data_IF_086717023187
#
_entry.id   IF_086717023187
#
_cell.length_a   1.000
_cell.length_b   1.000
_cell.length_c   1.000
_cell.angle_alpha   90.00
_cell.angle_beta   90.00
_cell.angle_gamma   90.00
#
_symmetry.space_group_name_H-M   'P 1'
#
loop_
_entity.id
_entity.type
_entity.pdbx_description
1 polymer ?
#
# COMPACT_ATOMS: atom_id res chain seq x y z
N UNK A 1 24.12 -7.38 -19.11
CA UNK A 1 22.59 -7.82 -18.55
C UNK A 1 22.75 -7.80 -17.00
N UNK A 2 21.79 -7.12 -16.28
CA UNK A 2 21.38 -6.44 -15.32
C UNK A 2 20.05 -7.20 -14.53
N UNK A 3 20.45 -7.59 -12.99
CA UNK A 3 19.37 -8.02 -12.60
C UNK A 3 18.50 -6.97 -11.62
N UNK A 4 17.28 -6.45 -11.50
CA UNK A 4 16.44 -5.77 -10.87
C UNK A 4 15.85 -5.91 -9.86
N UNK A 5 15.83 -5.60 -8.86
CA UNK A 5 14.67 -6.19 -7.70
C UNK A 5 13.59 -5.56 -8.06
N UNK A 6 12.48 -6.63 -7.80
CA UNK A 6 10.97 -5.86 -7.80
C UNK A 6 10.69 -5.18 -6.65
N UNK A 7 10.81 -3.76 -7.14
CA UNK A 7 9.99 -3.06 -6.15
C UNK A 7 9.28 -2.07 -6.95
N UNK A 8 8.46 -1.06 -6.65
CA UNK A 8 7.69 -0.10 -7.34
C UNK A 8 7.70 0.89 -8.84
N UNK A 9 9.25 0.83 -8.42
CA UNK A 9 10.30 1.28 -9.86
C UNK A 9 10.74 -0.15 -10.68
N UNK A 10 10.64 -1.44 -10.07
CA UNK A 10 10.75 -2.36 -11.03
C UNK A 10 10.77 -3.11 -11.92
N UNK A 11 9.22 -2.69 -12.79
CA UNK A 11 8.30 -3.30 -13.88
C UNK A 11 8.36 -2.00 -14.82
N UNK A 12 8.53 -0.50 -14.72
CA UNK A 12 8.29 0.08 -15.56
C UNK A 12 10.01 0.64 -16.32
N UNK A 13 11.05 -0.21 -15.25
CA UNK A 13 12.44 -0.04 -15.89
C UNK A 13 12.69 -1.34 -16.81
N UNK A 14 12.03 -2.42 -16.35
CA UNK A 14 12.10 -3.50 -16.97
C UNK A 14 11.09 -3.88 -18.47
N UNK A 15 10.40 -3.02 -18.32
CA UNK A 15 9.43 -2.42 -19.60
C UNK A 15 10.28 -1.48 -20.69
N UNK A 16 11.26 -0.86 -20.10
CA UNK A 16 12.03 0.32 -20.73
C UNK A 16 13.07 -0.60 -21.43
N UNK A 17 13.82 -1.21 -20.69
CA UNK A 17 14.93 -2.00 -21.31
C UNK A 17 14.48 -2.77 -22.41
N UNK A 18 13.51 -3.60 -22.08
CA UNK A 18 12.86 -4.80 -22.88
C UNK A 18 13.06 -3.63 -24.00
N UNK A 19 11.82 -2.61 -24.36
CA UNK A 19 11.89 -2.14 -25.83
C UNK A 19 13.37 -1.41 -26.19
N UNK A 20 14.02 -0.80 -25.44
CA UNK A 20 15.18 -0.92 -25.97
C UNK A 20 16.54 -2.05 -26.62
N UNK A 21 15.22 -3.58 -26.64
CA UNK A 21 16.18 -4.55 -27.01
C UNK A 21 17.05 -5.31 -26.15
N UNK A 22 17.58 -4.63 -24.87
CA UNK A 22 18.30 -5.55 -23.88
C UNK A 22 17.43 -6.50 -22.95
N UNK A 23 18.73 -7.67 -23.72
CA UNK A 23 17.61 -8.56 -22.65
C UNK A 23 18.22 -8.50 -20.93
N UNK A 24 17.12 -8.72 -20.19
CA UNK A 24 17.16 -8.49 -18.93
C UNK A 24 15.81 -9.31 -18.29
N UNK A 25 16.63 -9.63 -17.34
CA UNK A 25 15.62 -10.56 -16.13
C UNK A 25 15.10 -9.55 -14.84
N UNK A 26 14.10 -10.16 -14.57
CA UNK A 26 13.90 -9.81 -13.33
C UNK A 26 13.55 -10.75 -12.54
N UNK A 27 14.17 -10.18 -10.80
CA UNK A 27 13.95 -12.11 -10.28
C UNK A 27 13.79 -11.59 -8.68
N UNK A 28 12.64 -12.01 -8.20
CA UNK A 28 12.25 -11.70 -7.02
C UNK A 28 13.82 -11.80 -5.64
N UNK A 29 13.73 -10.67 -4.97
CA UNK A 29 14.46 -10.39 -3.92
C UNK A 29 14.72 -12.09 -3.11
N UNK A 30 13.46 -12.38 -2.65
CA UNK A 30 13.39 -13.96 -2.23
C UNK A 30 13.78 -15.22 -2.76
N UNK A 31 14.27 -15.46 -4.12
CA UNK A 31 14.29 -16.13 -5.19
C UNK A 31 16.15 -16.35 -5.29
N UNK A 32 16.63 -15.09 -4.79
CA UNK A 32 18.17 -14.86 -4.82
C UNK A 32 18.92 -15.57 -3.59
N UNK A 33 19.34 -16.53 -3.91
CA UNK A 33 20.27 -17.80 -2.88
C UNK A 33 21.19 -16.31 -2.08
N UNK A 34 20.90 -16.35 -0.49
CA UNK A 34 22.01 -15.78 0.43
C UNK A 34 22.41 -16.49 1.54
N UNK A 35 23.39 -16.58 1.55
CA UNK A 35 24.00 -17.38 2.86
C UNK A 35 24.19 -16.14 3.91
N UNK A 36 23.70 -17.10 5.22
CA UNK A 36 23.14 -15.99 6.20
C UNK A 36 24.21 -14.82 6.79
N UNK A 37 25.67 -15.40 6.52
CA UNK A 37 27.12 -14.82 6.70
C UNK A 37 27.17 -13.36 5.83
N UNK A 38 26.51 -13.16 4.54
CA UNK A 38 26.47 -12.30 3.57
C UNK A 38 25.85 -11.38 4.68
N UNK A 39 26.15 -10.51 5.25
CA UNK A 39 25.96 -9.45 6.00
C UNK A 39 25.90 -7.91 5.78
N UNK A 40 27.31 -7.66 4.67
CA UNK A 40 27.67 -6.01 4.13
C UNK A 40 26.76 -6.30 2.57
N UNK A 41 26.06 -5.94 2.47
CA UNK A 41 25.32 -5.30 1.33
C UNK A 41 26.48 -4.21 0.28
N UNK A 42 26.86 -4.68 -1.11
CA UNK A 42 27.84 -3.85 -1.43
C UNK A 42 27.57 -3.81 -2.93
N UNK A 43 27.04 -2.67 -3.93
CA UNK A 43 26.39 -2.71 -4.86
C UNK A 43 27.65 -3.80 -6.14
N UNK A 44 28.70 -3.34 -5.65
CA UNK A 44 29.84 -4.08 -6.55
C UNK A 44 29.77 -5.60 -6.50
N UNK A 45 29.27 -6.12 -5.18
CA UNK A 45 29.41 -7.78 -4.66
C UNK A 45 27.83 -8.50 -5.22
N UNK A 46 26.76 -7.35 -5.43
CA UNK A 46 25.74 -7.65 -5.52
C UNK A 46 25.35 -7.85 -6.73
N UNK A 47 26.52 -7.40 -8.06
CA UNK A 47 26.28 -7.62 -9.20
C UNK A 47 27.11 -8.49 -9.75
N UNK A 48 28.41 -9.41 -8.87
CA UNK A 48 29.27 -10.25 -9.33
C UNK A 48 28.47 -11.51 -9.26
N UNK A 49 27.79 -11.24 -8.10
CA UNK A 49 27.33 -12.39 -7.14
C UNK A 49 25.34 -12.76 -8.33
N UNK A 50 24.91 -11.47 -9.13
CA UNK A 50 23.86 -12.01 -9.93
C UNK A 50 24.60 -12.45 -10.95
N UNK A 51 25.81 -11.76 -11.43
CA UNK A 51 26.25 -12.31 -12.72
C UNK A 51 26.77 -13.98 -12.77
N UNK A 52 27.53 -14.46 -11.70
CA UNK A 52 27.28 -15.82 -11.62
C UNK A 52 26.12 -16.40 -11.54
N UNK A 53 25.56 -16.23 -10.75
CA UNK A 53 23.70 -17.06 -10.78
C UNK A 53 23.08 -16.76 -11.98
N UNK A 54 23.32 -15.95 -12.55
CA UNK A 54 22.93 -16.02 -14.28
C UNK A 54 23.34 -16.86 -15.02
N UNK A 55 24.95 -17.06 -14.95
CA UNK A 55 25.74 -17.85 -15.65
C UNK A 55 25.56 -19.66 -15.11
N UNK A 56 25.06 -19.60 -14.04
CA UNK A 56 24.79 -21.16 -13.44
C UNK A 56 23.14 -21.41 -14.07
N UNK A 57 22.54 -20.49 -14.80
CA UNK A 57 20.95 -20.33 -14.93
C UNK A 57 20.21 -20.82 -13.69
N UNK A 58 20.50 -20.40 -12.75
CA UNK A 58 19.92 -20.76 -10.95
C UNK A 58 19.10 -19.26 -10.86
N UNK A 59 19.07 -18.22 -11.82
CA UNK A 59 18.05 -17.50 -11.75
C UNK A 59 17.10 -17.61 -12.47
N UNK A 60 15.97 -17.92 -11.50
CA UNK A 60 14.42 -17.82 -12.39
C UNK A 60 13.94 -16.50 -12.20
N UNK A 61 13.53 -16.09 -13.53
CA UNK A 61 12.87 -15.23 -13.86
C UNK A 61 11.28 -14.95 -12.98
N UNK A 62 10.23 -14.18 -13.05
CA UNK A 62 9.61 -13.94 -12.23
C UNK A 62 8.97 -13.10 -13.36
N UNK A 63 7.54 -14.04 -13.65
CA UNK A 63 6.48 -12.79 -14.07
C UNK A 63 6.06 -11.84 -13.73
N UNK A 64 6.19 -10.61 -14.67
CA UNK A 64 6.75 -9.54 -15.22
C UNK A 64 4.64 -9.02 -15.21
N UNK A 65 3.99 -8.53 -13.95
CA UNK A 65 2.24 -8.35 -14.43
C UNK A 65 2.44 -7.23 -15.33
N UNK A 66 1.71 -7.42 -16.32
CA UNK A 66 0.81 -6.31 -17.63
C UNK A 66 0.44 -5.04 -16.72
N UNK A 67 0.63 -3.65 -17.23
CA UNK A 67 -0.08 -2.72 -17.31
C UNK A 67 -1.15 -2.35 -16.26
N UNK A 68 -2.83 -3.42 -16.68
CA UNK A 68 -3.59 -3.71 -16.53
C UNK A 68 -4.14 -4.72 -15.06
N UNK A 69 -2.77 -5.25 -14.97
CA UNK A 69 -2.99 -6.10 -13.77
C UNK A 69 -2.38 -5.30 -12.48
N UNK A 70 -1.56 -4.47 -12.83
CA UNK A 70 -0.90 -3.69 -11.94
C UNK A 70 -2.12 -2.19 -11.50
N UNK A 71 -2.52 -1.59 -12.80
CA UNK A 71 -4.11 -0.97 -12.51
C UNK A 71 -4.84 -1.52 -11.65
N UNK A 72 -5.28 -2.86 -11.59
CA UNK A 72 -6.65 -3.83 -11.12
C UNK A 72 -5.91 -3.63 -9.59
N UNK A 73 -4.72 -4.10 -9.70
CA UNK A 73 -3.61 -4.17 -8.36
C UNK A 73 -4.36 -3.20 -7.43
N UNK A 74 -3.59 -1.64 -7.85
CA UNK A 74 -3.31 -0.81 -7.15
C UNK A 74 -4.89 -0.14 -7.15
N UNK A 75 -5.67 -0.38 -7.91
CA UNK A 75 -7.51 -0.26 -7.26
C UNK A 75 -7.53 -0.73 -6.42
N UNK A 76 -7.44 -2.34 -6.11
CA UNK A 76 -7.49 -3.14 -5.26
C UNK A 76 -7.53 -2.49 -3.73
N UNK A 77 -5.84 -2.50 -3.49
CA UNK A 77 -5.22 -1.43 -2.66
C UNK A 77 -5.62 -0.36 -2.32
N UNK A 78 -5.99 0.24 -3.04
CA UNK A 78 -6.69 2.10 -2.64
C UNK A 78 -8.12 1.51 -2.09
N UNK A 79 -8.89 0.76 -2.39
CA UNK A 79 -10.36 0.26 -1.86
C UNK A 79 -9.78 -0.31 -0.56
N UNK A 80 -8.79 -0.76 -0.36
CA UNK A 80 -8.71 -1.88 1.24
C UNK A 80 -8.12 -0.34 1.91
N UNK A 81 -7.26 0.41 2.01
CA UNK A 81 -6.56 1.57 2.06
C UNK A 81 -7.91 2.44 2.90
N UNK A 82 -8.90 2.93 2.09
CA UNK A 82 -10.18 3.63 2.31
C UNK A 82 -11.15 2.76 3.19
N UNK A 83 -11.29 1.45 2.99
CA UNK A 83 -11.67 1.12 3.95
C UNK A 83 -11.16 0.57 5.29
N UNK A 84 -9.83 0.73 5.45
CA UNK A 84 -9.48 1.14 6.71
C UNK A 84 -9.08 1.86 7.47
N UNK A 85 -9.21 3.23 6.72
CA UNK A 85 -9.37 4.65 6.91
C UNK A 85 -10.90 5.29 7.14
N UNK A 86 -11.50 4.59 6.67
CA UNK A 86 -13.18 4.67 7.18
C UNK A 86 -13.22 3.95 8.18
N UNK A 87 -12.59 3.16 8.76
CA UNK A 87 -12.48 2.38 10.40
C UNK A 87 -12.04 3.23 11.25
N UNK A 88 -10.87 3.93 10.87
CA UNK A 88 -9.89 4.33 11.90
C UNK A 88 -10.84 6.12 11.88
N UNK A 89 -11.41 6.64 11.49
CA UNK A 89 -12.41 7.44 10.90
C UNK A 89 -13.58 8.18 11.93
N UNK A 90 -13.65 6.44 12.21
CA UNK A 90 -15.10 6.07 12.57
C UNK A 90 -14.80 5.83 14.21
N UNK A 91 -13.63 5.26 14.44
CA UNK A 91 -13.24 5.03 15.77
C UNK A 91 -12.79 6.59 16.73
N UNK A 92 -11.71 6.96 15.37
CA UNK A 92 -11.57 8.70 16.34
C UNK A 92 -13.17 9.54 16.53
N UNK A 93 -13.88 9.19 15.73
CA UNK A 93 -15.39 10.20 16.13
C UNK A 93 -16.09 9.51 17.53
N UNK A 94 -15.96 8.28 17.55
CA UNK A 94 -16.64 7.60 18.47
C UNK A 94 -15.92 7.57 19.83
N UNK A 95 -14.85 8.49 19.97
CA UNK A 95 -13.63 8.41 21.21
C UNK A 95 -14.18 10.10 21.27
N UNK A 96 -14.00 10.97 20.24
CA UNK A 96 -13.98 12.60 20.09
C UNK A 96 -15.94 12.87 21.07
N UNK A 97 -16.59 12.05 20.48
CA UNK A 97 -18.19 12.09 21.20
C UNK A 97 -18.25 11.43 22.36
N UNK A 98 -17.41 10.67 22.70
CA UNK A 98 -17.32 10.17 24.20
C UNK A 98 -16.68 11.07 25.65
N UNK A 99 -15.64 11.51 24.96
CA UNK A 99 -14.88 12.65 25.69
C UNK A 99 -15.72 13.69 25.93
N UNK A 100 -16.65 14.23 25.11
CA UNK A 100 -17.67 14.87 24.84
C UNK A 100 -19.00 14.11 26.42
N UNK A 101 -18.83 13.58 26.62
CA UNK A 101 -20.29 12.70 26.85
C UNK A 101 -21.78 12.54 26.20
N UNK A 102 -21.31 12.71 24.64
CA UNK A 102 -22.29 12.58 23.87
C UNK A 102 -22.62 11.10 23.34
N UNK A 103 -23.62 10.77 23.86
CA UNK A 103 -23.57 9.56 23.68
C UNK A 103 -25.35 8.97 22.77
N UNK A 104 -24.92 8.21 21.88
CA UNK A 104 -25.88 7.34 20.31
C UNK A 104 -26.76 6.47 21.75
N UNK A 105 -27.87 6.70 21.73
CA UNK A 105 -28.69 5.11 22.64
C UNK A 105 -29.78 4.75 21.89
N UNK A 106 -30.00 4.91 21.10
CA UNK A 106 -31.31 4.60 19.95
C UNK A 106 -30.82 3.43 19.21
N UNK A 107 -29.59 2.89 18.32
CA UNK A 107 -29.67 1.98 17.68
C UNK A 107 -28.56 1.46 17.24
N UNK A 108 -28.40 0.60 16.56
CA UNK A 108 -26.73 0.11 15.89
C UNK A 108 -25.83 1.83 15.28
N UNK A 109 -24.59 1.52 15.42
CA UNK A 109 -23.78 2.65 14.93
C UNK A 109 -23.56 2.50 13.59
N UNK A 110 -22.94 3.30 12.96
CA UNK A 110 -23.19 3.88 11.43
C UNK A 110 -24.09 2.93 10.62
N UNK A 111 -25.60 3.51 11.05
CA UNK A 111 -26.67 2.92 10.40
C UNK A 111 -27.00 4.24 9.73
N UNK A 112 -28.39 4.79 8.81
CA UNK A 112 -28.93 5.86 8.41
C UNK A 112 -29.31 6.77 9.64
N UNK A 113 -29.63 5.78 10.32
CA UNK A 113 -30.08 6.76 11.68
C UNK A 113 -29.23 7.23 12.05
N UNK A 114 -28.01 6.41 12.39
CA UNK A 114 -26.95 7.34 13.13
C UNK A 114 -26.25 8.61 12.36
N UNK A 115 -26.15 8.40 11.09
CA UNK A 115 -25.86 9.43 10.14
C UNK A 115 -26.63 10.39 10.81
N UNK A 116 -28.07 10.78 10.16
CA UNK A 116 -29.02 11.46 10.52
C UNK A 116 -28.88 12.16 11.87
N UNK A 117 -28.74 11.34 13.21
CA UNK A 117 -28.10 12.05 14.45
C UNK A 117 -26.63 12.66 14.35
N UNK A 118 -26.22 11.82 13.74
CA UNK A 118 -24.63 12.70 13.54
C UNK A 118 -24.49 14.18 12.74
N UNK A 119 -25.03 14.17 12.04
CA UNK A 119 -25.87 15.70 11.35
C UNK A 119 -26.48 16.84 11.51
N UNK A 120 -27.54 15.92 13.18
CA UNK A 120 -28.04 16.81 13.49
C UNK A 120 -27.15 17.38 15.06
N UNK A 121 -26.12 16.91 14.86
CA UNK A 121 -25.52 17.53 16.52
C UNK A 121 -24.71 19.13 16.48
N UNK A 122 -25.26 19.63 16.78
CA UNK A 122 -25.56 21.48 17.00
C UNK A 122 -23.93 21.26 17.59
N UNK A 123 -22.56 21.53 17.41
CA UNK A 123 -21.61 22.26 18.49
C UNK A 123 -21.31 23.63 17.98
N UNK A 124 -21.56 24.07 19.13
CA UNK A 124 -21.20 25.90 19.61
C UNK A 124 -19.89 26.19 19.10
N UNK A 125 -18.46 25.55 19.02
CA UNK A 125 -18.10 25.63 18.68
C UNK A 125 -17.41 25.07 17.02
N UNK A 126 -16.85 26.23 16.54
CA UNK A 126 -16.41 26.17 14.62
C UNK A 126 -15.27 24.53 14.60
N UNK A 127 -14.67 24.63 15.24
CA UNK A 127 -13.41 23.19 15.67
C UNK A 127 -14.20 22.24 15.73
N UNK A 128 -14.94 22.12 16.43
CA UNK A 128 -15.85 20.74 16.48
C UNK A 128 -16.07 20.28 15.50
N UNK A 129 -17.33 21.28 14.27
CA UNK A 129 -18.01 21.22 13.38
C UNK A 129 -17.00 20.67 12.18
N UNK A 130 -16.28 21.65 12.63
CA UNK A 130 -14.93 21.24 11.36
C UNK A 130 -14.38 19.92 11.65
N UNK A 131 -13.89 19.08 12.74
CA UNK A 131 -12.95 18.22 13.14
C UNK A 131 -14.34 16.84 12.61
N UNK A 132 -16.14 17.14 13.22
CA UNK A 132 -16.84 15.65 12.33
C UNK A 132 -17.05 16.18 10.87
N UNK A 133 -16.97 17.35 10.51
CA UNK A 133 -16.99 17.34 8.33
C UNK A 133 -15.80 16.74 8.07
N UNK A 134 -14.54 16.69 8.54
CA UNK A 134 -13.46 16.05 7.83
C UNK A 134 -13.58 14.33 8.17
N UNK A 135 -14.38 14.29 9.38
CA UNK A 135 -14.23 12.41 9.30
C UNK A 135 -15.51 11.96 8.90
N UNK A 136 -16.54 12.64 8.58
CA UNK A 136 -17.10 11.97 7.67
C UNK A 136 -17.35 12.21 6.39
N UNK A 137 -16.61 13.09 6.02
CA UNK A 137 -16.56 13.03 4.32
C UNK A 137 -15.73 12.65 3.91
N UNK A 138 -14.07 12.35 4.74
CA UNK A 138 -12.93 12.05 4.37
C UNK A 138 -13.20 10.38 4.56
#
# INVERSE_FOLDING_TARGET
>A
MQGYGAGVTGYPLYRYLKSLRVNCILVAPGKIPRQNTDKIKTDKRDAIKLARLMRSGELESIHVPSEEDEAVRDYLRSRDSLRLDLGRNRQRLMKFLLRKDIKYSTTKYWTVSHYKWLNNLHFNNESFKRRLTIIIVE
#
